data_IF_689765139701
#
_entry.id   IF_689765139701
#
_cell.length_a   1.000
_cell.length_b   1.000
_cell.length_c   1.000
_cell.angle_alpha   90.00
_cell.angle_beta   90.00
_cell.angle_gamma   90.00
#
_symmetry.space_group_name_H-M   'P 1'
#
loop_
_entity.id
_entity.type
_entity.pdbx_description
1 polymer ?
#
# COMPACT_ATOMS: atom_id res chain seq x y z
N UNK A 1 -18.11 -1.05 -16.07
CA UNK A 1 -17.24 -1.23 -16.29
C UNK A 1 -15.53 -0.97 -15.50
N UNK A 2 -15.21 -1.87 -14.84
CA UNK A 2 -14.14 -1.51 -13.91
C UNK A 2 -12.57 -1.35 -14.70
N UNK A 3 -12.70 0.27 -14.79
CA UNK A 3 -11.23 0.13 -15.40
C UNK A 3 -10.35 -0.17 -14.47
N UNK A 4 -9.54 -1.08 -14.60
CA UNK A 4 -8.55 -1.86 -13.95
C UNK A 4 -7.19 -1.07 -14.29
N UNK A 5 -6.87 -0.07 -13.12
CA UNK A 5 -5.69 0.48 -13.44
C UNK A 5 -4.34 -0.28 -13.57
N UNK A 6 -3.61 -0.23 -14.48
CA UNK A 6 -2.32 -1.14 -14.67
C UNK A 6 -1.34 -0.34 -13.79
N UNK A 7 -0.85 -2.07 -13.10
CA UNK A 7 0.47 -1.61 -12.52
C UNK A 7 1.52 -1.92 -12.47
N UNK A 8 1.51 -2.56 -13.83
CA UNK A 8 2.94 -3.13 -14.51
C UNK A 8 3.88 -1.85 -14.18
N UNK A 9 3.80 -1.02 -14.75
CA UNK A 9 4.96 0.39 -14.13
C UNK A 9 4.66 0.83 -13.28
N UNK A 10 4.26 0.30 -12.10
CA UNK A 10 4.09 1.00 -10.60
C UNK A 10 5.69 0.87 -10.21
N UNK A 11 6.09 2.21 -10.02
CA UNK A 11 7.37 2.43 -9.37
C UNK A 11 7.06 1.92 -7.29
N UNK A 12 7.24 0.67 -7.46
CA UNK A 12 7.54 0.19 -5.84
C UNK A 12 8.34 0.59 -4.96
N UNK A 13 7.98 1.37 -3.89
CA UNK A 13 8.32 1.27 -2.62
C UNK A 13 8.42 0.15 -1.35
N UNK A 14 9.43 -0.26 -0.91
CA UNK A 14 9.66 -1.28 0.17
C UNK A 14 9.28 -0.37 1.55
N UNK A 15 8.70 -0.75 2.31
CA UNK A 15 8.75 -0.04 3.77
C UNK A 15 10.15 -0.39 4.09
N UNK A 16 10.52 0.46 5.30
CA UNK A 16 11.90 0.79 6.24
C UNK A 16 11.95 -0.40 6.93
N UNK A 17 10.36 -1.01 7.62
CA UNK A 17 10.22 -2.02 8.72
C UNK A 17 10.40 -2.91 7.87
N UNK A 18 10.47 -3.41 6.98
CA UNK A 18 10.60 -4.45 5.88
C UNK A 18 11.72 -5.10 6.35
N UNK A 19 11.73 -6.31 7.39
CA UNK A 19 13.64 -6.93 7.71
C UNK A 19 13.59 -8.33 6.86
N UNK A 20 14.83 -8.83 6.57
CA UNK A 20 14.79 -10.33 5.98
C UNK A 20 15.00 -11.27 6.88
N UNK A 21 14.29 -10.78 8.42
CA UNK A 21 14.61 -11.84 9.52
C UNK A 21 13.01 -12.51 9.75
N UNK A 22 11.89 -12.30 8.43
CA UNK A 22 10.70 -12.64 8.51
C UNK A 22 9.46 -11.37 9.17
N UNK A 23 10.00 -10.27 9.01
CA UNK A 23 8.68 -9.58 9.50
C UNK A 23 7.65 -9.07 8.55
N UNK A 24 6.71 -8.17 8.82
CA UNK A 24 5.47 -8.22 7.60
C UNK A 24 6.25 -7.22 6.57
N UNK A 25 6.50 -7.87 5.34
CA UNK A 25 6.98 -6.88 4.46
C UNK A 25 5.85 -6.19 3.64
N UNK A 26 5.63 -5.13 3.54
CA UNK A 26 4.53 -4.08 2.51
C UNK A 26 5.56 -3.08 1.20
N UNK A 27 4.97 -3.04 0.08
CA UNK A 27 5.42 -2.08 -0.75
C UNK A 27 4.69 -1.20 -1.18
N UNK A 28 4.35 0.00 -1.19
CA UNK A 28 3.62 0.72 -1.84
C UNK A 28 3.70 1.71 -3.15
N UNK A 29 3.15 1.63 -4.07
CA UNK A 29 3.06 2.84 -4.99
C UNK A 29 2.87 4.47 -5.28
N UNK A 30 3.63 5.07 -5.52
CA UNK A 30 2.77 6.17 -5.81
C UNK A 30 2.63 6.63 -6.79
N UNK A 31 2.00 8.37 -7.49
CA UNK A 31 1.81 8.23 -8.65
C UNK A 31 1.19 7.63 -9.58
N UNK A 32 0.34 6.52 -9.29
CA UNK A 32 -0.55 5.96 -9.91
C UNK A 32 -2.55 6.83 -10.08
N UNK A 33 -2.66 7.02 -11.06
CA UNK A 33 -3.50 7.94 -11.00
C UNK A 33 -5.17 7.29 -10.36
N UNK A 34 -5.29 8.13 -9.17
CA UNK A 34 -6.95 7.55 -8.73
C UNK A 34 -6.94 6.55 -7.55
N UNK A 35 -5.65 5.64 -7.60
CA UNK A 35 -5.04 5.03 -6.41
C UNK A 35 -3.92 5.06 -5.80
N UNK A 36 -3.77 4.55 -4.78
CA UNK A 36 -2.31 4.35 -3.59
C UNK A 36 -2.28 2.52 -3.63
N UNK A 37 -2.03 1.59 -4.35
CA UNK A 37 -1.58 0.09 -4.90
C UNK A 37 -0.52 -0.52 -3.22
N UNK A 38 -0.93 -1.13 -2.63
CA UNK A 38 -0.38 -1.52 -1.68
C UNK A 38 -0.29 -3.29 -1.96
N UNK A 39 0.92 -4.04 -1.80
CA UNK A 39 1.26 -5.33 -2.19
C UNK A 39 1.74 -5.70 -0.68
N UNK A 40 1.69 -7.35 -0.37
CA UNK A 40 3.02 -8.06 -0.09
C UNK A 40 4.49 -7.92 -0.75
N UNK A 41 5.44 -7.90 -0.10
CA UNK A 41 6.87 -7.31 -0.75
C UNK A 41 6.95 -9.37 -1.06
N UNK A 42 6.85 -10.22 -0.30
CA UNK A 42 6.94 -11.44 -0.16
C UNK A 42 6.63 -11.73 -1.67
N UNK A 43 5.57 -11.73 -1.79
CA UNK A 43 4.47 -12.16 -3.30
C UNK A 43 4.66 -10.92 -4.10
N UNK A 44 5.04 -10.50 -5.09
CA UNK A 44 5.34 -9.47 -5.89
C UNK A 44 4.45 -9.18 -6.71
N UNK A 45 4.18 -10.94 -7.03
CA UNK A 45 3.13 -11.30 -8.43
C UNK A 45 1.89 -11.50 -8.21
N UNK A 46 1.50 -11.54 -6.64
CA UNK A 46 0.36 -11.73 -6.65
C UNK A 46 -0.77 -10.58 -6.47
N UNK A 47 -2.15 -10.54 -5.86
CA UNK A 47 -2.81 -9.12 -5.84
C UNK A 47 -2.20 -7.84 -5.12
N UNK A 48 -2.19 -7.23 -5.76
CA UNK A 48 -2.32 -5.51 -4.96
C UNK A 48 -3.81 -5.28 -4.41
N UNK A 49 -3.95 -4.84 -3.21
CA UNK A 49 -4.49 -4.37 -2.49
C UNK A 49 -4.50 -2.21 -3.30
N UNK A 50 -5.61 -1.88 -3.62
CA UNK A 50 -5.62 -0.61 -4.24
C UNK A 50 -6.65 0.42 -3.60
N UNK A 51 -6.61 1.46 -2.67
CA UNK A 51 -7.08 2.32 -1.77
C UNK A 51 -7.50 4.03 -2.93
N UNK A 52 -8.18 4.10 -2.96
CA UNK A 52 -8.50 5.59 -3.22
C UNK A 52 -7.52 6.44 -2.36
N UNK A 53 -6.88 7.77 -3.05
CA UNK A 53 -6.75 8.67 -2.18
C UNK A 53 -7.07 9.26 -1.41
N UNK A 54 -8.30 9.43 -1.35
CA UNK A 54 -8.70 9.85 0.03
C UNK A 54 -8.98 8.88 1.20
N UNK A 55 -9.72 7.57 1.06
CA UNK A 55 -9.47 6.66 1.83
C UNK A 55 -7.72 6.41 2.47
N UNK A 56 -7.12 6.52 1.40
CA UNK A 56 -5.55 6.31 2.09
C UNK A 56 -5.15 7.51 3.28
N UNK A 57 -5.32 8.86 2.70
CA UNK A 57 -5.71 10.10 3.19
C UNK A 57 -6.25 10.19 4.60
N UNK A 58 -7.52 9.36 4.99
CA UNK A 58 -8.03 9.64 5.66
C UNK A 58 -7.21 8.49 6.81
N UNK A 59 -6.97 7.12 6.39
CA UNK A 59 -6.30 6.48 7.29
C UNK A 59 -4.77 6.78 7.83
N UNK A 60 -3.94 7.65 6.93
CA UNK A 60 -2.94 7.91 7.68
C UNK A 60 -3.18 9.49 8.73
N UNK A 61 -4.26 9.64 8.50
CA UNK A 61 -4.99 10.90 9.26
C UNK A 61 -5.04 9.77 10.70
N UNK A 62 -6.18 8.99 10.33
CA UNK A 62 -6.73 8.05 11.54
C UNK A 62 -5.29 7.41 12.29
N UNK A 63 -4.26 7.40 11.68
CA UNK A 63 -3.09 6.76 12.66
C UNK A 63 -2.09 7.70 13.60
N UNK A 64 -2.36 9.08 12.47
CA UNK A 64 -1.45 10.31 13.62
C UNK A 64 -2.58 10.88 14.90
N UNK A 65 -4.18 10.49 14.46
CA UNK A 65 -4.53 10.70 15.34
C UNK A 65 -4.28 9.52 16.41
N UNK A 66 -3.97 8.97 16.55
CA UNK A 66 -4.15 7.19 17.06
C UNK A 66 -5.56 7.15 17.63
N UNK A 67 -6.47 6.61 16.41
CA UNK A 67 -7.76 6.39 16.30
C UNK A 67 -7.95 4.73 16.04
N UNK A 68 -6.73 4.51 15.80
CA UNK A 68 -6.40 2.73 15.70
C UNK A 68 -5.90 2.38 16.67
N UNK A 69 -5.66 1.67 18.00
CA UNK A 69 -4.98 1.12 19.04
C UNK A 69 -4.17 -0.04 18.51
N UNK A 70 -2.64 -0.25 18.63
CA UNK A 70 -2.04 -0.95 18.06
C UNK A 70 -3.10 -2.39 18.89
N UNK A 71 -3.07 -3.01 18.93
CA UNK A 71 -3.90 -3.99 19.78
C UNK A 71 -3.05 -5.20 20.54
#
# INVERSE_FOLDING_TARGET
>A
MRTTTDLSTAAWRKSTYSNTNGGECIEVADGIPGVIPVRDSKDPEGPALRFSHDAWSSFIAGIQAAEFPAT
#
